data_IF_573848016839
#
_entry.id   IF_573848016839
#
_cell.length_a   1.000
_cell.length_b   1.000
_cell.length_c   1.000
_cell.angle_alpha   90.00
_cell.angle_beta   90.00
_cell.angle_gamma   90.00
#
_symmetry.space_group_name_H-M   'P 1'
#
loop_
_entity.id
_entity.type
_entity.pdbx_description
1 polymer ?
#
# COMPACT_ATOMS: atom_id res chain seq x y z
N UNK A 1 -13.50 15.92 41.55
CA UNK A 1 -14.45 15.16 40.99
C UNK A 1 -13.48 15.22 39.68
N UNK A 2 -12.21 15.91 38.97
CA UNK A 2 -11.92 15.78 37.53
C UNK A 2 -10.22 14.49 37.53
N UNK A 3 -10.33 14.28 38.81
CA UNK A 3 -9.21 13.05 39.23
C UNK A 3 -10.23 11.22 38.78
N UNK A 4 -11.89 11.24 39.14
CA UNK A 4 -12.25 10.15 39.03
C UNK A 4 -12.33 10.01 37.46
N UNK A 5 -12.86 10.96 36.67
CA UNK A 5 -12.76 11.66 35.06
C UNK A 5 -11.46 11.29 34.12
N UNK A 6 -10.21 11.47 34.67
CA UNK A 6 -9.21 10.76 34.29
C UNK A 6 -8.74 9.47 34.02
N UNK A 7 -9.01 8.55 35.74
CA UNK A 7 -8.89 7.45 35.95
C UNK A 7 -10.31 6.31 35.22
N UNK A 8 -10.99 6.89 34.74
CA UNK A 8 -12.11 6.60 33.94
C UNK A 8 -11.65 6.47 32.58
N UNK A 9 -11.39 7.53 31.89
CA UNK A 9 -10.46 7.52 30.73
C UNK A 9 -9.46 6.48 30.23
N UNK A 10 -8.55 6.54 31.71
CA UNK A 10 -7.41 5.73 30.98
C UNK A 10 -7.76 4.30 30.91
N UNK A 11 -9.21 3.78 32.06
CA UNK A 11 -9.77 2.52 31.98
C UNK A 11 -10.30 1.81 30.93
N UNK A 12 -11.09 3.01 30.51
CA UNK A 12 -11.80 3.11 28.89
C UNK A 12 -10.96 2.51 27.73
N UNK A 13 -9.64 3.71 28.09
CA UNK A 13 -8.28 3.22 27.02
C UNK A 13 -8.11 1.88 26.94
N UNK A 14 -7.46 1.73 28.24
CA UNK A 14 -6.85 0.20 28.29
C UNK A 14 -7.70 -1.10 28.01
N UNK A 15 -9.07 -0.72 28.45
CA UNK A 15 -10.17 -2.15 28.14
C UNK A 15 -10.91 -2.28 26.46
N UNK A 16 -10.01 -1.33 25.33
CA UNK A 16 -10.33 -1.12 24.09
C UNK A 16 -9.30 -1.61 23.49
N UNK A 17 -7.98 -1.82 24.26
CA UNK A 17 -6.93 -2.17 23.46
C UNK A 17 -6.57 -3.22 23.71
N UNK A 18 -8.15 -4.55 24.52
CA UNK A 18 -8.37 -5.80 24.09
C UNK A 18 -9.09 -5.96 23.18
N UNK A 19 -9.52 -5.28 22.46
CA UNK A 19 -10.43 -5.56 21.22
C UNK A 19 -9.70 -5.11 19.58
N UNK A 20 -8.30 -4.83 19.41
CA UNK A 20 -7.50 -4.42 18.57
C UNK A 20 -7.69 -5.98 18.06
N UNK A 21 -8.05 -5.83 16.61
CA UNK A 21 -8.06 -7.08 15.97
C UNK A 21 -6.86 -7.36 15.57
N UNK A 22 -5.92 -8.17 15.41
CA UNK A 22 -4.25 -8.79 15.54
C UNK A 22 -4.32 -8.76 13.71
N UNK A 23 -3.18 -8.10 13.69
CA UNK A 23 -2.63 -7.62 11.87
C UNK A 23 -2.13 -8.72 11.61
N UNK A 24 -2.56 -9.35 10.82
CA UNK A 24 -2.21 -10.28 9.32
C UNK A 24 -1.06 -9.76 9.00
N UNK A 25 0.24 -10.54 8.76
CA UNK A 25 1.33 -10.26 8.49
C UNK A 25 1.81 -11.24 7.03
N UNK A 26 2.24 -10.89 6.01
CA UNK A 26 2.78 -11.22 4.36
C UNK A 26 3.88 -10.54 4.53
N UNK A 27 4.75 -11.67 4.46
CA UNK A 27 6.15 -11.93 3.77
C UNK A 27 5.99 -12.09 2.45
N UNK A 28 6.67 -10.82 1.68
CA UNK A 28 7.03 -11.07 -0.26
C UNK A 28 8.52 -11.14 -0.05
N UNK A 29 8.83 -12.36 -0.21
CA UNK A 29 10.46 -12.56 -0.87
C UNK A 29 10.40 -12.59 -1.66
N UNK A 30 11.40 -11.79 -2.36
CA UNK A 30 11.25 -11.56 -3.56
C UNK A 30 12.50 -11.83 -4.05
N UNK A 31 12.65 -12.77 -4.81
CA UNK A 31 14.56 -13.58 -4.99
C UNK A 31 15.55 -12.55 -5.75
N UNK A 32 15.00 -11.44 -6.44
CA UNK A 32 15.82 -10.45 -7.01
C UNK A 32 15.46 -9.23 -6.68
N UNK A 33 16.39 -8.64 -6.58
CA UNK A 33 16.82 -7.22 -6.55
C UNK A 33 15.64 -6.15 -6.80
N UNK A 34 14.57 -5.66 -5.97
CA UNK A 34 13.88 -5.20 -5.69
C UNK A 34 13.96 -3.48 -7.04
N UNK A 35 13.58 -3.50 -7.89
CA UNK A 35 14.05 -2.06 -8.72
C UNK A 35 12.86 -1.48 -8.58
N UNK A 36 13.04 0.04 -8.64
CA UNK A 36 11.70 0.93 -8.77
C UNK A 36 10.51 0.07 -9.69
N UNK A 37 10.91 -0.06 -10.77
CA UNK A 37 9.74 -0.61 -11.90
C UNK A 37 9.11 -1.65 -11.20
N UNK A 38 9.89 -2.70 -10.62
CA UNK A 38 8.76 -3.78 -10.26
C UNK A 38 8.08 -3.48 -9.21
N UNK A 39 8.92 -2.95 -8.14
CA UNK A 39 8.22 -2.11 -7.11
C UNK A 39 6.92 -1.38 -7.34
N UNK A 40 6.84 -0.82 -8.64
CA UNK A 40 5.66 0.21 -9.10
C UNK A 40 4.86 -0.97 -9.33
N UNK A 41 4.76 -2.20 -10.30
CA UNK A 41 4.37 -3.01 -10.82
C UNK A 41 3.47 -3.78 -9.47
N UNK A 42 4.01 -4.19 -8.38
CA UNK A 42 3.59 -4.88 -7.25
C UNK A 42 2.86 -3.72 -6.51
N UNK A 43 3.02 -2.76 -6.31
CA UNK A 43 2.36 -1.62 -5.90
C UNK A 43 1.11 -1.23 -6.76
N UNK A 44 1.02 -1.98 -7.78
CA UNK A 44 -0.01 -1.54 -8.71
C UNK A 44 -0.85 -2.50 -8.88
N UNK A 45 -0.75 -3.66 -8.69
CA UNK A 45 -1.31 -5.19 -8.87
C UNK A 45 -1.82 -5.48 -7.60
N UNK A 46 -1.04 -5.49 -6.77
CA UNK A 46 -1.64 -5.81 -5.00
C UNK A 46 -3.00 -5.02 -5.04
N UNK A 47 -3.37 -3.95 -5.24
CA UNK A 47 -4.85 -3.21 -5.20
C UNK A 47 -5.85 -3.52 -5.92
N UNK A 48 -5.83 -4.07 -7.28
CA UNK A 48 -6.47 -4.61 -8.49
C UNK A 48 -6.96 -6.23 -7.77
N UNK A 49 -6.04 -6.70 -6.94
CA UNK A 49 -6.29 -7.98 -6.61
C UNK A 49 -7.37 -7.76 -5.20
N UNK A 50 -6.78 -6.80 -4.15
CA UNK A 50 -7.92 -5.91 -3.40
C UNK A 50 -9.27 -5.65 -3.47
N UNK A 51 -9.02 -4.80 -4.83
CA UNK A 51 -10.28 -3.99 -5.34
C UNK A 51 -11.23 -5.01 -5.75
N UNK A 52 -11.28 -6.00 -6.34
CA UNK A 52 -11.83 -6.76 -7.07
C UNK A 52 -12.23 -7.73 -6.43
N UNK A 53 -11.96 -8.47 -4.99
CA UNK A 53 -12.53 -8.91 -4.17
C UNK A 53 -13.41 -7.85 -3.12
N UNK A 54 -12.88 -7.02 -3.02
CA UNK A 54 -13.66 -6.44 -1.76
C UNK A 54 -14.70 -5.17 -1.75
N UNK A 55 -14.54 -4.37 -3.07
CA UNK A 55 -15.34 -3.37 -3.21
C UNK A 55 -15.90 -3.30 -4.97
N UNK A 56 -15.73 -3.97 -6.02
CA UNK A 56 -16.29 -4.49 -6.84
C UNK A 56 -16.51 -5.56 -7.45
N UNK A 57 -17.51 -6.18 -8.00
CA UNK A 57 -17.93 -6.92 -8.12
C UNK A 57 -17.53 -7.38 -9.64
N UNK A 58 -16.66 -7.16 -9.78
CA UNK A 58 -15.58 -7.28 -11.58
C UNK A 58 -14.67 -7.30 -11.82
N UNK A 59 -13.74 -8.29 -12.71
CA UNK A 59 -12.34 -8.27 -12.84
C UNK A 59 -12.23 -7.00 -13.20
N UNK A 60 -10.75 -6.84 -13.12
CA UNK A 60 -10.21 -5.28 -13.53
C UNK A 60 -10.41 -5.28 -15.01
N UNK A 61 -10.26 -6.19 -15.87
CA UNK A 61 -10.15 -6.00 -17.00
C UNK A 61 -11.72 -5.91 -17.47
N UNK A 62 -13.06 -6.56 -16.98
CA UNK A 62 -13.77 -5.99 -17.15
C UNK A 62 -14.19 -4.29 -17.19
N UNK A 63 -13.68 -3.87 -16.15
CA UNK A 63 -13.69 -2.42 -15.66
C UNK A 63 -13.01 -1.56 -17.30
N UNK A 64 -11.50 -1.81 -17.40
CA UNK A 64 -10.62 -1.15 -18.49
C UNK A 64 -11.68 -1.34 -19.98
N UNK A 65 -12.13 -2.49 -20.20
CA UNK A 65 -12.92 -2.74 -21.63
C UNK A 65 -14.34 -1.80 -21.21
N UNK A 66 -14.91 -1.49 -20.85
CA UNK A 66 -15.98 -0.48 -20.00
C UNK A 66 -15.44 0.46 -20.36
N UNK A 67 -14.32 0.84 -19.86
CA UNK A 67 -14.01 2.79 -20.03
C UNK A 67 -13.80 2.93 -21.85
N UNK A 68 -13.25 1.63 -22.30
CA UNK A 68 -12.28 1.70 -23.72
C UNK A 68 -13.33 2.08 -25.00
N UNK A 69 -15.15 0.85 -24.29
CA UNK A 69 -16.13 0.89 -25.17
C UNK A 69 -17.03 2.25 -24.71
N UNK A 70 -16.65 2.93 -23.64
CA UNK A 70 -17.77 4.37 -23.30
C UNK A 70 -17.44 5.25 -24.22
N UNK A 71 -16.01 5.18 -24.55
CA UNK A 71 -15.92 6.33 -25.79
C UNK A 71 -16.12 6.32 -27.12
N UNK A 72 -16.57 4.99 -27.54
CA UNK A 72 -16.88 4.54 -28.98
C UNK A 72 -18.85 4.42 -28.52
N UNK A 73 -19.27 4.46 -27.63
CA UNK A 73 -20.72 4.51 -27.57
C UNK A 73 -21.81 6.00 -27.01
N UNK A 74 -20.73 6.75 -26.82
CA UNK A 74 -21.10 8.43 -26.68
C UNK A 74 -22.03 9.17 -27.54
N UNK A 75 -21.97 8.38 -29.12
CA UNK A 75 -22.42 9.22 -30.12
C UNK A 75 -23.49 8.31 -30.54
N UNK A 76 -24.65 8.34 -30.24
CA UNK A 76 -26.11 8.00 -30.82
C UNK A 76 -27.72 8.13 -29.88
N UNK A 77 -28.28 8.91 -30.50
CA UNK A 77 -29.65 9.17 -30.10
C UNK A 77 -30.55 8.96 -29.07
N UNK A 78 -30.55 10.52 -28.92
CA UNK A 78 -32.06 11.39 -29.49
C UNK A 78 -33.52 10.20 -28.84
N UNK A 79 -34.22 11.01 -28.27
CA UNK A 79 -35.94 11.03 -28.19
C UNK A 79 -37.15 9.39 -28.19
N UNK A 80 -36.38 9.09 -27.09
CA UNK A 80 -37.94 8.09 -26.50
C UNK A 80 -37.86 7.50 -25.59
N UNK A 81 -38.82 7.64 -24.68
CA UNK A 81 -38.89 6.76 -22.91
C UNK A 81 -38.51 6.14 -23.09
N UNK A 82 -37.16 6.52 -21.88
CA UNK A 82 -36.14 5.21 -21.56
C UNK A 82 -36.77 4.79 -20.99
N UNK A 83 -36.80 3.58 -20.92
CA UNK A 83 -36.86 2.58 -19.72
C UNK A 83 -35.85 2.57 -18.45
N UNK A 84 -36.77 2.55 -16.93
CA UNK A 84 -36.03 2.61 -15.95
C UNK A 84 -35.01 1.52 -16.24
N UNK A 85 -34.87 0.21 -16.32
CA UNK A 85 -33.67 -0.48 -16.57
C UNK A 85 -32.60 0.08 -17.50
N UNK A 86 -33.19 0.49 -18.97
CA UNK A 86 -31.87 1.10 -19.50
C UNK A 86 -31.41 2.23 -18.88
N UNK A 87 -32.24 3.45 -17.94
CA UNK A 87 -31.42 4.00 -17.29
C UNK A 87 -30.74 3.79 -16.21
N UNK A 88 -30.83 2.75 -15.25
CA UNK A 88 -30.54 2.16 -14.19
C UNK A 88 -28.77 1.79 -14.79
N UNK A 89 -28.89 0.93 -15.78
CA UNK A 89 -27.43 0.59 -16.86
C UNK A 89 -26.82 1.22 -17.14
N UNK A 90 -26.94 2.65 -17.19
CA UNK A 90 -26.38 3.40 -18.30
C UNK A 90 -25.60 4.19 -16.91
N UNK A 91 -26.25 4.30 -15.82
CA UNK A 91 -25.89 4.93 -14.50
C UNK A 91 -24.89 3.91 -13.82
N UNK A 92 -24.95 2.42 -13.99
CA UNK A 92 -24.19 1.28 -13.48
C UNK A 92 -22.46 1.24 -14.51
N UNK A 93 -23.02 1.30 -15.85
CA UNK A 93 -21.70 1.71 -16.50
C UNK A 93 -21.05 2.90 -16.28
N UNK A 94 -21.50 3.80 -15.76
CA UNK A 94 -20.94 5.13 -15.66
C UNK A 94 -20.33 4.61 -14.67
N UNK A 95 -20.56 3.95 -13.35
CA UNK A 95 -19.77 4.00 -12.35
C UNK A 95 -18.56 2.95 -12.45
N UNK A 96 -18.89 2.10 -13.30
CA UNK A 96 -18.03 1.16 -13.72
C UNK A 96 -16.02 2.16 -14.35
N UNK A 97 -16.61 2.73 -15.24
CA UNK A 97 -16.15 3.60 -16.17
C UNK A 97 -15.40 4.82 -14.79
N UNK A 98 -15.84 5.47 -14.37
CA UNK A 98 -15.78 6.58 -12.91
C UNK A 98 -14.45 5.25 -12.14
N UNK A 99 -15.29 4.47 -11.83
CA UNK A 99 -13.97 3.63 -11.32
C UNK A 99 -12.95 3.11 -11.78
N UNK A 100 -12.69 2.86 -12.88
CA UNK A 100 -11.46 2.46 -13.57
C UNK A 100 -10.87 3.69 -13.94
N UNK A 101 -11.32 5.13 -13.93
CA UNK A 101 -10.87 6.12 -14.45
C UNK A 101 -9.99 6.44 -13.02
N UNK A 102 -10.61 6.80 -11.89
CA UNK A 102 -10.00 6.79 -10.88
C UNK A 102 -8.87 5.96 -9.98
N UNK A 103 -9.28 4.68 -10.33
CA UNK A 103 -8.21 3.28 -10.12
C UNK A 103 -6.83 4.01 -11.01
N UNK A 104 -7.03 3.78 -12.31
CA UNK A 104 -5.73 4.43 -12.78
C UNK A 104 -5.22 5.64 -12.81
N UNK A 105 -6.00 6.81 -12.45
CA UNK A 105 -4.96 8.55 -11.95
C UNK A 105 -4.76 7.61 -10.52
N UNK A 106 -5.12 7.42 -9.58
CA UNK A 106 -4.33 6.89 -8.16
C UNK A 106 -3.20 5.86 -8.48
N UNK A 107 -2.80 5.15 -9.15
CA UNK A 107 -1.76 4.14 -9.12
C UNK A 107 -1.25 4.77 -10.50
N UNK A 108 -1.36 5.53 -11.36
CA UNK A 108 -0.41 5.95 -11.76
C UNK A 108 0.65 7.73 -11.37
N UNK A 109 -0.27 8.15 -10.45
CA UNK A 109 0.34 8.78 -9.54
C UNK A 109 1.28 8.18 -8.90
N UNK A 110 0.80 6.99 -7.90
CA UNK A 110 1.33 6.13 -6.93
C UNK A 110 3.00 5.94 -7.76
N UNK A 111 2.81 5.19 -9.10
CA UNK A 111 4.12 5.32 -9.72
C UNK A 111 4.78 6.05 -9.94
N UNK A 112 4.83 7.53 -10.30
CA UNK A 112 5.26 8.53 -10.45
C UNK A 112 5.90 9.33 -8.87
N UNK A 113 5.32 8.61 -7.84
CA UNK A 113 6.15 9.70 -6.48
C UNK A 113 7.30 8.00 -6.50
N UNK A 114 6.98 6.94 -6.98
CA UNK A 114 7.79 5.84 -6.54
C UNK A 114 8.95 6.24 -7.20
N UNK A 115 8.95 6.36 -8.63
CA UNK A 115 9.76 6.83 -9.61
C UNK A 115 10.53 8.15 -8.82
N UNK A 116 10.15 8.85 -8.70
CA UNK A 116 10.65 10.41 -7.87
C UNK A 116 11.89 9.71 -7.29
N UNK A 117 11.24 9.16 -6.25
CA UNK A 117 11.79 9.01 -4.96
C UNK A 117 12.75 8.46 -4.89
N UNK A 118 13.62 7.64 -5.91
CA UNK A 118 15.02 7.50 -6.78
C UNK A 118 15.48 8.61 -6.90
N UNK A 119 15.06 9.85 -7.64
CA UNK A 119 15.36 11.15 -8.36
C UNK A 119 15.64 11.96 -7.03
N UNK A 120 14.95 12.63 -6.26
CA UNK A 120 14.57 13.14 -5.34
C UNK A 120 15.21 12.72 -4.02
N UNK A 121 15.51 11.35 -3.83
CA UNK A 121 16.00 10.59 -2.52
C UNK A 121 15.15 11.28 -1.58
N UNK A 122 13.55 11.17 -1.61
CA UNK A 122 12.53 11.14 -0.75
C UNK A 122 11.87 9.66 -1.12
N UNK A 123 12.70 8.75 -0.57
CA UNK A 123 11.70 7.51 -0.73
C UNK A 123 10.17 7.25 -0.05
N UNK A 124 9.33 6.55 -0.58
CA UNK A 124 8.18 5.81 -0.10
C UNK A 124 8.45 5.15 0.54
N UNK A 125 7.93 5.55 2.02
CA UNK A 125 8.19 3.82 2.60
C UNK A 125 7.28 2.82 2.27
N UNK A 126 5.78 3.90 2.10
CA UNK A 126 4.39 2.47 2.31
C UNK A 126 3.53 2.97 1.58
N UNK A 127 2.92 2.20 1.28
CA UNK A 127 1.39 2.79 0.56
C UNK A 127 0.33 1.80 0.98
N UNK A 128 -0.66 2.41 1.47
CA UNK A 128 -2.12 2.16 2.46
C UNK A 128 -2.85 2.12 1.80
N UNK A 129 -3.78 1.26 1.87
CA UNK A 129 -5.21 0.75 0.92
C UNK A 129 -5.81 1.08 2.46
N UNK A 130 -6.71 2.77 2.64
CA UNK A 130 -7.90 2.19 3.48
C UNK A 130 -9.35 1.74 3.01
N UNK A 131 -10.12 0.74 3.86
CA UNK A 131 -11.35 0.71 2.81
C UNK A 131 -12.31 1.09 4.17
N UNK A 132 -12.74 1.99 3.83
CA UNK A 132 -14.37 2.62 5.17
C UNK A 132 -14.99 3.87 4.64
N UNK A 133 -15.45 4.09 5.88
CA UNK A 133 -15.99 4.87 5.41
C UNK A 133 -15.48 6.41 5.19
N UNK A 134 -14.46 6.84 5.94
CA UNK A 134 -13.51 7.72 5.81
C UNK A 134 -12.16 7.56 6.09
N UNK A 135 -10.97 7.88 5.55
CA UNK A 135 -9.75 7.44 5.84
C UNK A 135 -9.31 7.94 7.00
N UNK A 136 -9.66 8.38 8.41
CA UNK A 136 -9.69 8.40 9.23
C UNK A 136 -10.16 7.54 10.58
N UNK A 137 -11.40 6.56 9.89
CA UNK A 137 -12.00 5.45 10.47
C UNK A 137 -12.11 4.31 9.43
N UNK A 138 -11.44 3.91 8.88
CA UNK A 138 -11.18 2.54 8.21
C UNK A 138 -11.66 0.96 8.97
N UNK A 139 -12.28 0.33 8.01
CA UNK A 139 -12.56 -1.07 8.20
C UNK A 139 -11.55 -1.80 8.74
N UNK A 140 -11.26 -1.66 7.56
CA UNK A 140 -10.47 -2.30 7.07
C UNK A 140 -8.59 -1.61 6.71
N UNK A 141 -7.47 -2.11 6.71
CA UNK A 141 -6.36 -1.36 6.13
C UNK A 141 -5.22 -2.40 5.89
N UNK A 142 -4.94 -1.66 4.77
CA UNK A 142 -3.67 -2.60 3.94
C UNK A 142 -2.94 -2.19 3.84
N UNK A 143 -1.21 -2.43 3.93
CA UNK A 143 -0.44 -1.94 4.03
C UNK A 143 0.47 -2.73 3.14
N UNK A 144 1.04 -1.98 2.27
CA UNK A 144 2.47 -2.13 1.44
C UNK A 144 3.65 -1.54 2.22
N UNK A 145 4.55 -2.07 2.82
CA UNK A 145 5.64 -1.76 3.14
C UNK A 145 6.75 -1.81 1.94
N UNK A 146 7.45 -0.67 1.60
CA UNK A 146 8.35 -1.04 0.64
C UNK A 146 9.67 -1.08 1.22
N UNK A 147 10.74 -1.52 1.02
CA UNK A 147 11.69 -1.69 1.51
C UNK A 147 12.84 -0.83 0.76
N UNK A 148 13.66 -0.04 1.10
CA UNK A 148 15.23 0.44 0.23
C UNK A 148 14.87 0.10 -0.95
N UNK A 149 14.22 0.63 -2.61
CA UNK A 149 14.97 0.40 -3.46
C UNK A 149 16.60 0.27 -4.30
N UNK A 150 16.51 -0.16 -4.57
CA UNK A 150 17.92 -0.04 -5.56
C UNK A 150 18.01 0.58 -6.83
N UNK A 151 18.87 1.55 -6.71
CA UNK A 151 18.85 2.80 -7.79
C UNK A 151 19.36 1.41 -9.38
N UNK A 152 19.95 0.50 -9.21
CA UNK A 152 19.93 -0.11 -9.99
C UNK A 152 19.21 -1.08 -11.07
N UNK A 153 18.83 -0.15 -12.62
CA UNK A 153 17.84 -0.90 -13.29
C UNK A 153 18.54 -2.22 -13.83
N UNK A 154 18.81 -3.37 -13.62
CA UNK A 154 18.95 -4.30 -14.48
C UNK A 154 17.65 -4.57 -15.80
N UNK A 155 18.30 -5.16 -16.59
CA UNK A 155 17.56 -5.10 -17.99
C UNK A 155 16.77 -6.33 -17.89
N UNK A 156 16.19 -6.74 -16.93
CA UNK A 156 15.90 -8.27 -17.00
C UNK A 156 14.02 -8.39 -17.31
N UNK A 157 13.79 -8.45 -18.62
CA UNK A 157 12.11 -8.33 -18.02
C UNK A 157 11.56 -9.60 -17.74
N UNK A 158 12.53 -11.27 -18.11
CA UNK A 158 11.99 -12.00 -17.51
C UNK A 158 11.94 -12.39 -15.55
N UNK A 159 12.88 -11.51 -15.36
CA UNK A 159 13.04 -11.02 -13.87
C UNK A 159 11.26 -10.45 -13.48
N UNK A 160 10.91 -9.44 -13.97
CA UNK A 160 10.05 -8.66 -13.94
C UNK A 160 8.54 -10.20 -13.78
N UNK A 161 8.57 -10.46 -14.48
CA UNK A 161 7.44 -11.64 -14.73
C UNK A 161 7.61 -12.80 -13.35
N UNK A 162 8.46 -13.06 -13.17
CA UNK A 162 8.58 -14.18 -11.57
C UNK A 162 8.25 -13.07 -10.58
N UNK A 163 8.72 -11.93 -10.31
CA UNK A 163 8.37 -11.00 -8.90
C UNK A 163 7.10 -11.39 -9.00
N UNK A 164 6.06 -10.33 -10.19
CA UNK A 164 4.63 -10.59 -10.14
C UNK A 164 4.14 -12.39 -10.26
N UNK A 165 4.56 -13.34 -10.44
CA UNK A 165 4.06 -14.33 -10.24
C UNK A 165 3.96 -14.99 -8.71
N UNK A 166 5.49 -14.45 -8.30
CA UNK A 166 5.77 -14.17 -6.55
C UNK A 166 4.77 -13.80 -5.66
N UNK A 167 4.69 -12.75 -5.84
CA UNK A 167 3.62 -11.32 -5.20
C UNK A 167 2.22 -12.34 -5.28
N UNK A 168 2.06 -12.25 -6.84
CA UNK A 168 0.85 -12.99 -6.54
C UNK A 168 0.43 -13.87 -6.06
N UNK A 169 1.22 -15.59 -5.72
CA UNK A 169 1.46 -16.48 -4.95
C UNK A 169 1.20 -16.19 -3.73
N UNK A 170 2.51 -15.25 -3.19
CA UNK A 170 2.66 -15.04 -1.39
C UNK A 170 1.30 -13.97 -0.91
N UNK A 171 0.60 -13.50 -1.94
CA UNK A 171 -1.09 -12.73 -1.81
C UNK A 171 -2.01 -13.89 -1.90
N UNK A 172 -2.37 -14.79 -3.09
CA UNK A 172 -3.49 -15.64 -3.05
C UNK A 172 -3.18 -16.66 -2.24
N UNK A 173 -2.18 -16.94 -2.17
CA UNK A 173 -2.17 -18.18 -1.17
C UNK A 173 -1.76 -18.34 0.62
N UNK A 174 -1.73 -16.71 -0.07
CA UNK A 174 -1.96 -16.24 1.68
C UNK A 174 -3.52 -16.61 2.47
N UNK A 175 -3.78 -18.06 3.27
CA UNK A 175 -5.09 -17.90 3.86
C UNK A 175 -5.54 -17.04 4.87
N UNK A 176 -4.65 -16.29 5.46
CA UNK A 176 -5.15 -15.31 6.31
C UNK A 176 -5.47 -13.92 5.77
N UNK A 177 -4.98 -13.47 4.51
CA UNK A 177 -5.47 -12.25 3.57
C UNK A 177 -6.65 -12.76 2.68
N UNK A 178 -6.70 -14.09 2.62
CA UNK A 178 -7.71 -14.68 2.10
C UNK A 178 -9.18 -14.31 2.66
N UNK A 179 -8.98 -15.11 4.03
CA UNK A 179 -9.91 -15.22 5.10
C UNK A 179 -10.40 -13.73 5.44
N UNK A 180 -9.28 -12.40 5.63
CA UNK A 180 -9.77 -11.33 5.59
C UNK A 180 -10.53 -10.88 4.18
N UNK A 181 -9.89 -11.44 2.97
CA UNK A 181 -10.78 -10.62 1.73
C UNK A 181 -12.34 -11.53 1.53
N UNK A 182 -12.35 -12.52 2.21
CA UNK A 182 -13.62 -13.02 1.94
C UNK A 182 -15.31 -12.81 3.12
N UNK A 183 -14.43 -11.86 3.76
CA UNK A 183 -15.32 -11.18 4.68
C UNK A 183 -15.84 -10.37 4.32
N UNK A 184 -17.24 -10.09 4.25
CA UNK A 184 -17.83 -9.09 3.15
C UNK A 184 -17.80 -7.94 4.51
N UNK A 185 -17.68 -6.71 3.94
CA UNK A 185 -17.57 -5.25 4.50
C UNK A 185 -19.05 -4.83 3.41
N UNK A 186 -19.16 -3.78 4.23
CA UNK A 186 -21.16 -3.09 3.20
C UNK A 186 -19.99 -1.86 2.45
N UNK A 187 -20.60 -1.77 1.15
CA UNK A 187 -20.34 -0.83 -0.03
C UNK A 187 -19.68 0.34 0.78
N UNK A 188 -18.29 1.05 0.39
CA UNK A 188 -17.57 1.87 0.82
C UNK A 188 -16.55 2.27 0.01
N UNK A 189 -15.92 3.39 0.98
CA UNK A 189 -14.75 4.31 0.03
C UNK A 189 -13.38 3.42 -0.08
N UNK A 190 -12.39 3.26 -0.92
CA UNK A 190 -10.91 2.76 -0.86
C UNK A 190 -10.43 4.83 -0.78
N UNK A 191 -9.48 5.17 0.28
CA UNK A 191 -8.55 6.10 0.47
C UNK A 191 -7.01 5.02 0.60
N UNK A 192 -6.52 6.26 -0.71
CA UNK A 192 -4.74 5.67 -0.80
C UNK A 192 -3.78 6.80 0.39
N UNK A 193 -3.17 6.09 0.72
CA UNK A 193 -2.12 7.14 1.03
C UNK A 193 -1.13 6.55 1.18
N UNK A 194 0.27 7.94 1.05
CA UNK A 194 1.81 7.64 1.47
C UNK A 194 2.29 8.00 2.44
N UNK A 195 3.35 7.11 2.61
CA UNK A 195 4.41 7.46 3.73
C UNK A 195 5.52 7.68 2.82
N UNK A 196 5.86 8.84 3.07
CA UNK A 196 7.36 9.26 2.67
C UNK A 196 8.21 9.88 3.53
N UNK A 197 9.42 9.60 3.29
CA UNK A 197 10.36 9.64 4.64
C UNK A 197 11.02 10.81 4.78
N UNK A 198 10.63 11.91 3.78
CA UNK A 198 11.14 13.68 4.30
C UNK A 198 10.38 14.60 4.24
N UNK A 199 9.23 13.46 3.17
CA UNK A 199 8.09 14.71 3.35
C UNK A 199 8.37 15.86 2.29
N UNK A 200 8.94 15.24 0.87
CA UNK A 200 9.15 16.55 0.00
C UNK A 200 7.45 16.60 -0.85
N UNK A 201 7.44 17.77 -1.07
CA UNK A 201 5.60 18.04 -1.70
C UNK A 201 5.69 17.16 -3.26
N UNK A 202 4.17 16.82 -2.97
CA UNK A 202 3.63 16.35 -4.00
C UNK A 202 2.46 16.67 -4.83
N UNK A 203 3.15 16.78 -6.10
CA UNK A 203 1.97 17.61 -6.63
C UNK A 203 0.51 17.17 -6.86
N UNK A 204 -0.17 15.48 -6.66
CA UNK A 204 -1.14 15.51 -7.15
C UNK A 204 -2.06 14.73 -5.45
N UNK A 205 -0.76 14.00 -4.94
CA UNK A 205 -0.93 13.65 -2.84
C UNK A 205 -1.01 14.98 -2.38
N UNK A 206 -2.05 14.97 -1.37
CA UNK A 206 -2.14 15.95 -0.09
C UNK A 206 -1.39 15.60 1.10
N UNK A 207 -0.85 16.65 1.34
CA UNK A 207 0.16 16.30 2.67
C UNK A 207 -0.93 16.46 4.03
N UNK A 208 -1.48 15.37 4.72
CA UNK A 208 -1.61 15.53 6.15
C UNK A 208 -0.79 15.24 7.15
N UNK A 209 -0.46 16.42 7.84
CA UNK A 209 0.59 16.41 9.20
C UNK A 209 -0.46 15.77 10.06
N UNK A 210 -1.12 15.67 10.08
CA UNK A 210 -2.19 15.51 11.66
C UNK A 210 -2.83 13.63 11.53
N UNK A 211 -2.27 12.91 10.30
CA UNK A 211 -2.81 11.83 10.29
C UNK A 211 -1.72 10.78 11.20
N UNK A 212 -2.64 10.05 11.85
CA UNK A 212 -1.74 8.73 12.63
C UNK A 212 -2.44 7.73 11.72
N UNK A 213 -1.96 6.57 11.22
CA UNK A 213 -2.44 5.30 10.81
C UNK A 213 -3.39 5.19 12.16
N UNK A 214 -4.98 4.49 11.58
CA UNK A 214 -5.92 3.74 12.55
C UNK A 214 -5.51 2.78 13.20
N UNK A 215 -5.73 2.82 14.47
CA UNK A 215 -5.30 1.41 15.11
C UNK A 215 -6.49 0.68 15.39
N UNK A 216 -8.12 1.40 14.85
CA UNK A 216 -9.13 0.44 14.80
C UNK A 216 -9.20 0.06 13.26
N UNK A 217 -10.01 -1.41 13.08
CA UNK A 217 -10.33 -2.19 11.87
C UNK A 217 -8.70 -3.36 11.58
N UNK A 218 -9.77 -4.19 11.09
CA UNK A 218 -8.77 -5.31 10.72
C UNK A 218 -7.25 -5.00 9.69
N UNK A 219 -6.06 -5.32 9.88
CA UNK A 219 -5.03 -5.06 9.48
C UNK A 219 -4.49 -6.09 8.65
N UNK A 220 -4.09 -5.83 7.47
CA UNK A 220 -2.90 -6.82 6.77
C UNK A 220 -1.66 -5.79 6.34
N UNK A 221 -0.73 -6.50 6.57
CA UNK A 221 0.70 -5.59 6.18
C UNK A 221 1.31 -6.76 5.31
N UNK A 222 2.04 -6.39 4.02
CA UNK A 222 2.59 -6.76 3.31
C UNK A 222 3.97 -6.42 3.22
N UNK A 223 4.77 -6.91 3.56
CA UNK A 223 6.56 -6.56 3.33
C UNK A 223 6.79 -6.70 2.01
N UNK A 224 7.55 -6.43 1.62
CA UNK A 224 8.29 -6.72 0.43
C UNK A 224 9.55 -6.76 0.82
N UNK A 225 10.10 -7.84 0.34
CA UNK A 225 11.48 -8.34 1.40
C UNK A 225 12.73 -8.81 0.04
N UNK A 226 13.70 -8.57 0.33
CA UNK A 226 14.96 -9.54 -0.60
C UNK A 226 14.74 -10.60 -0.29
N UNK A 227 15.37 -11.38 -0.34
CA UNK A 227 15.78 -12.63 0.29
C UNK A 227 17.65 -12.43 0.28
N UNK A 228 17.85 -12.67 1.26
CA UNK A 228 19.05 -12.46 2.01
C UNK A 228 19.77 -13.88 1.85
N UNK A 229 20.03 -14.10 0.90
CA UNK A 229 20.70 -15.51 0.16
C UNK A 229 21.80 -15.35 -0.39
N UNK A 230 22.12 -14.23 -1.11
CA UNK A 230 23.81 -14.09 -1.66
C UNK A 230 24.44 -12.73 -1.28
N UNK A 231 24.51 -12.82 -0.55
CA UNK A 231 25.88 -11.44 -0.43
C UNK A 231 26.76 -11.84 -1.84
N UNK A 232 26.28 -10.55 -2.48
CA UNK A 232 27.29 -9.99 -3.77
C UNK A 232 27.41 -8.31 -2.29
N UNK A 233 28.84 -8.52 -2.22
CA UNK A 233 29.29 -6.93 -1.29
C UNK A 233 28.82 -6.20 -2.48
N UNK A 234 28.09 -5.38 -2.28
CA UNK A 234 27.49 -3.83 -2.98
C UNK A 234 27.82 -2.58 -2.11
N UNK A 235 28.84 -2.65 -1.39
CA UNK A 235 29.42 -1.97 -0.68
C UNK A 235 30.57 -0.92 -1.65
N UNK A 236 29.87 -0.19 -3.31
CA UNK A 236 30.46 0.33 -3.89
C UNK A 236 29.80 1.16 -4.81
N UNK A 237 29.90 2.38 -5.31
CA UNK A 237 29.10 2.76 -6.30
C UNK A 237 27.80 3.79 -5.70
N UNK A 238 28.49 4.65 -4.98
CA UNK A 238 27.63 6.19 -4.85
C UNK A 238 27.91 7.04 -3.84
N UNK A 239 29.80 7.27 -3.96
CA UNK A 239 30.56 8.36 -3.52
C UNK A 239 31.86 8.39 -4.43
N UNK A 240 31.62 9.30 -5.63
CA UNK A 240 32.93 9.79 -6.14
C UNK A 240 32.98 11.37 -6.80
N UNK A 241 33.12 11.87 -5.88
CA UNK A 241 33.80 13.42 -6.35
C UNK A 241 35.22 13.62 -5.05
N UNK A 242 36.49 14.03 -5.20
CA UNK A 242 37.28 14.42 -4.33
C UNK A 242 38.31 13.37 -3.39
N UNK A 243 38.75 12.33 -3.70
CA UNK A 243 40.14 12.45 -3.27
C UNK A 243 41.18 13.15 -2.65
N UNK A 244 42.29 12.44 -2.53
CA UNK A 244 42.87 11.40 -1.34
C UNK A 244 43.90 11.63 -0.09
N UNK A 245 43.51 10.54 0.74
CA UNK A 245 45.15 10.36 1.20
C UNK A 245 44.93 9.12 2.53
N UNK A 246 46.02 7.83 1.86
CA UNK A 246 47.08 6.38 2.89
C UNK A 246 46.59 6.62 4.06
N UNK A 247 46.43 5.03 4.61
CA UNK A 247 45.84 4.21 5.66
C UNK A 247 47.06 4.64 7.14
N UNK A 248 46.55 4.39 8.27
CA UNK A 248 46.87 2.88 8.84
C UNK A 248 46.42 2.39 10.26
N UNK A 249 46.46 1.12 10.20
CA UNK A 249 46.40 0.57 11.74
C UNK A 249 45.31 0.09 12.59
N UNK A 250 45.09 -1.41 12.08
CA UNK A 250 43.68 -2.42 12.84
C UNK A 250 43.98 -2.19 14.72
N UNK A 251 42.94 -2.53 15.05
CA UNK A 251 42.29 -2.86 16.33
C UNK A 251 41.31 -4.00 16.34
N UNK A 252 41.88 -4.82 16.37
CA UNK A 252 40.53 -6.42 16.48
C UNK A 252 40.43 -6.20 18.23
N UNK A 253 39.05 -6.60 18.60
CA UNK A 253 38.13 -6.78 19.86
C UNK A 253 36.91 -8.01 19.78
N UNK A 254 37.26 -8.59 20.36
CA UNK A 254 36.55 -9.91 20.62
C UNK A 254 35.21 -9.62 21.79
N UNK A 255 34.27 -10.52 22.39
CA UNK A 255 33.80 -10.98 23.41
C UNK A 255 32.51 -10.23 23.16
N UNK A 256 31.64 -10.65 23.89
CA UNK A 256 31.10 -12.02 24.20
C UNK A 256 29.52 -12.05 24.59
N UNK A 257 29.03 -13.61 24.17
CA UNK A 257 27.61 -13.72 24.50
C UNK A 257 26.59 -12.91 25.67
N UNK A 258 25.42 -12.81 25.63
CA UNK A 258 24.60 -12.57 26.74
C UNK A 258 23.21 -12.74 26.03
N UNK A 259 22.49 -14.35 26.47
CA UNK A 259 21.57 -14.84 26.20
C UNK A 259 20.82 -13.98 27.60
N UNK A 260 19.50 -13.14 27.31
CA UNK A 260 18.35 -13.00 28.47
C UNK A 260 17.50 -12.26 27.26
N UNK A 261 16.02 -13.15 27.25
CA UNK A 261 14.84 -12.14 27.21
C UNK A 261 14.80 -12.04 25.78
N UNK A 262 14.44 -12.97 25.05
CA UNK A 262 13.88 -12.92 23.69
C UNK A 262 12.26 -12.38 23.71
N UNK A 263 11.94 -11.33 23.60
CA UNK A 263 10.84 -10.18 23.41
C UNK A 263 11.30 -10.41 21.80
N UNK A 264 10.60 -10.82 20.68
CA UNK A 264 10.83 -11.04 19.32
C UNK A 264 10.77 -9.63 18.88
N UNK A 265 11.78 -10.32 17.89
CA UNK A 265 11.46 -9.05 16.62
C UNK A 265 9.97 -8.12 16.34
N UNK A 266 9.10 -9.26 16.20
CA UNK A 266 8.39 -8.56 15.63
C UNK A 266 7.27 -7.67 16.34
N UNK A 267 7.38 -7.25 17.90
CA UNK A 267 6.91 -6.61 18.47
C UNK A 267 7.37 -5.19 18.24
N UNK A 268 8.44 -5.13 18.22
CA UNK A 268 9.88 -4.03 17.91
C UNK A 268 9.18 -3.43 16.93
N UNK A 269 8.97 -4.54 15.65
CA UNK A 269 8.79 -3.91 14.01
C UNK A 269 7.36 -2.96 14.21
N UNK A 270 6.42 -3.64 15.07
CA UNK A 270 5.11 -3.22 15.11
C UNK A 270 5.06 -1.60 16.01
N UNK A 271 5.71 -1.92 16.77
CA UNK A 271 5.47 -0.44 17.78
C UNK A 271 6.61 0.44 16.59
N UNK A 272 7.61 0.04 16.26
CA UNK A 272 8.22 0.74 15.02
C UNK A 272 7.41 1.12 14.08
N UNK A 273 6.14 0.02 13.39
CA UNK A 273 5.48 1.01 12.45
C UNK A 273 4.39 1.94 12.76
N UNK A 274 4.17 2.10 13.93
CA UNK A 274 3.27 2.94 14.65
C UNK A 274 3.50 4.49 14.98
N UNK A 275 5.11 4.37 15.19
CA UNK A 275 5.78 5.74 15.37
C UNK A 275 6.35 6.26 14.32
N UNK A 276 5.93 7.66 13.68
CA UNK A 276 5.94 8.06 13.01
C UNK A 276 7.94 8.73 13.41
N UNK A 277 8.87 7.59 12.52
CA UNK A 277 10.31 8.65 12.59
C UNK A 277 10.11 9.87 12.37
N UNK A 278 10.94 10.34 13.12
CA UNK A 278 11.23 11.80 13.10
C UNK A 278 11.20 11.86 11.37
N UNK A 279 10.58 13.24 10.93
CA UNK A 279 10.71 13.23 9.05
C UNK A 279 9.87 12.69 8.17
N UNK A 280 8.83 11.33 8.81
CA UNK A 280 8.31 10.91 7.60
C UNK A 280 6.55 11.72 8.08
N UNK A 281 6.61 11.78 6.58
CA UNK A 281 5.02 12.81 6.25
C UNK A 281 4.14 11.46 5.35
N UNK A 282 2.92 12.20 6.02
CA UNK A 282 1.46 11.06 5.50
C UNK A 282 0.90 12.14 3.93
N UNK A 283 0.60 11.43 2.91
CA UNK A 283 0.24 11.88 2.05
C UNK A 283 -1.79 11.21 1.61
N UNK A 284 -2.21 12.43 1.39
CA UNK A 284 -3.77 11.28 1.17
C UNK A 284 -3.76 11.54 -0.22
N UNK A 285 -4.26 10.89 -1.21
CA UNK A 285 -4.99 10.61 -2.32
C UNK A 285 -5.77 11.88 -2.67
N UNK A 286 -6.43 12.61 -3.76
CA UNK A 286 -7.33 13.68 -4.31
C UNK A 286 -7.93 12.83 -4.60
N UNK A 287 -8.59 11.66 -5.04
CA UNK A 287 -9.12 10.98 -5.02
C UNK A 287 -9.60 9.91 -4.58
N UNK A 288 -10.56 9.44 -4.43
CA UNK A 288 -10.91 7.87 -3.44
C UNK A 288 -11.90 7.15 -4.65
N UNK A 289 -11.93 5.64 -4.24
CA UNK A 289 -12.24 4.48 -5.18
C UNK A 289 -13.59 4.58 -4.31
N UNK A 290 -15.07 4.54 -5.13
CA UNK A 290 -16.17 4.19 -4.44
C UNK A 290 -16.59 2.58 -4.54
N UNK A 291 -16.90 2.12 -3.74
CA UNK A 291 -17.51 0.64 -4.12
C UNK A 291 -18.99 0.76 -4.51
N UNK A 292 -19.05 -0.58 -5.96
CA UNK A 292 -20.46 -0.75 -5.86
C UNK A 292 -20.89 -2.23 -5.93
N UNK A 293 -22.67 -2.45 -6.15
CA UNK A 293 -23.07 -3.92 -6.57
C UNK A 293 -23.11 -4.03 -7.95
N UNK A 294 -23.54 -5.25 -8.28
CA UNK A 294 -23.59 -5.63 -9.62
C UNK A 294 -25.12 -4.84 -9.31
N UNK A 295 -25.88 -4.30 -10.50
CA UNK A 295 -27.37 -4.47 -10.79
C UNK A 295 -27.89 -5.66 -11.20
N UNK A 296 -28.41 -5.95 -10.10
CA UNK A 296 -29.40 -7.52 -10.82
C UNK A 296 -30.58 -6.61 -11.49
N UNK A 297 -30.79 -7.02 -12.89
CA UNK A 297 -31.61 -7.06 -13.85
C UNK A 297 -33.01 -7.55 -13.52
#
# INVERSE_FOLDING_TARGET
>A
MERKLRSERLCYNIANRSRLAKPVFIHCNIDETLTPTSCCKIVTETPKYILCNKLIPYPYYTLKNAAENFNTCSTEQSGHTQSRKAVRMKRHHKKMVEAYRNFESIFQNVQLELQNSVACGDAVEEVVLLIGATSRSPREVYRIVIPPVSCVESDQKQSENRIRLNLLRCVVLSEDLTDMLDRSIGLTNMYVMLKKRRGTSSHWFVPDDSYGLPLRGRQAVIFLGEQVGRRVDTDAVCKEVAKPRTPDTSKTVEAETNLDGQRGPLLELIDGLHINPRGTQWFQSRVCLKGFRLVCL
#
